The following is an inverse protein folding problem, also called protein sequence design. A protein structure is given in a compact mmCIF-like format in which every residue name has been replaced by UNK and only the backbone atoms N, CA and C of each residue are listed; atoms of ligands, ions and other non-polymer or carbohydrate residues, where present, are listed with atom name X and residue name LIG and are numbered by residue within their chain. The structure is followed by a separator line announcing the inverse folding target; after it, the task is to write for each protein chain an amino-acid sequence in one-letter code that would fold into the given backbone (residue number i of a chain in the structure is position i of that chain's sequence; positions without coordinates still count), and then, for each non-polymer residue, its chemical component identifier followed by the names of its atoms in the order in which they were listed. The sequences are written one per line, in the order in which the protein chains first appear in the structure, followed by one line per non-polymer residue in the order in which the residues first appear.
data_IF_205208478862
#
_entry.id   IF_205208478862
#
_cell.length_a   1.000
_cell.length_b   1.000
_cell.length_c   1.000
_cell.angle_alpha   90.00
_cell.angle_beta   90.00
_cell.angle_gamma   90.00
#
_symmetry.space_group_name_H-M   'P 1'
#
loop_
_entity.id
_entity.type
_entity.pdbx_description
1 polymer ?
#
# COMPACT_ATOMS: atom_id res chain seq x y z
N UNK A 1 -15.87 9.61 -19.00
CA UNK A 1 -14.18 10.14 -18.63
C UNK A 1 -14.40 10.18 -17.21
N UNK A 2 -13.73 10.04 -16.60
CA UNK A 2 -13.32 9.93 -15.15
C UNK A 2 -12.20 11.41 -14.98
N UNK A 3 -12.48 12.21 -13.72
CA UNK A 3 -11.69 13.02 -13.51
C UNK A 3 -10.28 12.87 -12.68
N UNK A 4 -9.30 12.84 -13.12
CA UNK A 4 -8.35 12.42 -12.31
C UNK A 4 -7.89 13.66 -11.48
N UNK A 5 -7.73 12.96 -10.05
CA UNK A 5 -7.72 13.73 -8.67
C UNK A 5 -6.47 13.67 -8.22
N UNK A 6 -5.07 14.38 -9.06
CA UNK A 6 -3.50 14.25 -8.41
C UNK A 6 -3.98 15.23 -6.70
N UNK A 7 -3.11 14.28 -6.21
CA UNK A 7 -2.86 14.68 -4.64
C UNK A 7 -1.49 14.61 -4.91
N UNK A 8 -0.52 15.88 -3.81
CA UNK A 8 0.70 16.00 -3.95
C UNK A 8 0.75 15.33 -2.24
N UNK A 9 1.64 14.39 -2.18
CA UNK A 9 2.28 13.73 -1.09
C UNK A 9 3.98 13.76 -0.91
N UNK A 10 4.37 13.90 -0.14
CA UNK A 10 5.80 13.43 0.15
C UNK A 10 6.19 12.25 0.24
N UNK A 11 7.37 12.12 -0.66
CA UNK A 11 7.68 10.89 -1.38
C UNK A 11 8.52 10.28 -0.52
N UNK A 12 9.02 10.80 1.12
CA UNK A 12 9.64 9.96 1.91
C UNK A 12 8.65 9.04 2.40
N UNK A 13 7.72 10.19 3.13
CA UNK A 13 6.37 9.40 3.45
C UNK A 13 5.69 8.83 3.22
N UNK A 14 5.32 8.59 1.90
CA UNK A 14 4.96 7.44 0.98
C UNK A 14 5.49 6.47 0.78
N UNK A 15 7.05 6.29 0.93
CA UNK A 15 7.83 5.00 0.93
C UNK A 15 7.71 4.85 2.59
N UNK A 16 8.00 5.34 3.74
CA UNK A 16 7.82 5.24 4.77
C UNK A 16 6.40 4.01 5.42
N UNK A 17 5.37 4.58 4.60
CA UNK A 17 4.12 3.81 5.18
C UNK A 17 4.34 2.25 3.87
N UNK A 18 4.85 2.70 2.79
CA UNK A 18 5.04 1.08 2.39
C UNK A 18 5.64 0.03 3.03
N UNK A 19 7.16 0.38 3.38
CA UNK A 19 7.97 -0.32 4.25
C UNK A 19 7.92 -0.47 5.37
N UNK A 20 6.70 -0.14 6.46
CA UNK A 20 6.46 0.33 7.33
C UNK A 20 4.95 -0.99 7.48
N UNK A 21 4.14 -1.25 6.23
CA UNK A 21 3.13 -2.10 6.09
C UNK A 21 3.84 -3.47 5.32
N UNK A 22 4.86 -3.12 4.57
CA UNK A 22 5.93 -4.38 4.68
C UNK A 22 6.38 -4.83 5.74
N UNK A 23 6.89 -4.55 6.73
CA UNK A 23 7.15 -4.94 7.56
C UNK A 23 6.54 -5.54 8.41
N UNK A 24 5.63 -4.79 9.04
CA UNK A 24 4.51 -4.95 9.81
C UNK A 24 3.38 -6.70 9.19
N UNK A 25 3.42 -7.01 8.08
CA UNK A 25 3.70 -7.93 7.67
C UNK A 25 4.75 -9.51 7.62
N UNK A 26 5.57 -8.46 8.09
CA UNK A 26 6.72 -10.13 8.08
C UNK A 26 6.93 -10.37 9.17
N UNK A 27 7.00 -9.09 10.36
CA UNK A 27 6.57 -9.24 11.62
C UNK A 27 5.55 -10.37 12.01
N UNK A 28 4.48 -10.19 11.70
CA UNK A 28 3.01 -11.22 11.84
C UNK A 28 3.76 -12.58 10.81
N UNK A 29 4.01 -12.63 9.91
CA UNK A 29 4.89 -14.20 9.09
C UNK A 29 5.46 -14.81 10.35
N UNK A 30 6.49 -14.16 10.45
CA UNK A 30 7.97 -14.39 11.57
C UNK A 30 7.23 -14.69 12.55
N UNK A 31 6.73 -13.82 13.91
CA UNK A 31 6.17 -14.41 15.12
C UNK A 31 4.99 -15.04 15.28
N UNK A 32 3.98 -15.02 14.07
CA UNK A 32 2.80 -15.65 14.35
C UNK A 32 1.95 -14.32 14.98
N UNK A 33 1.88 -13.39 14.71
CA UNK A 33 1.55 -12.00 15.55
C UNK A 33 0.21 -11.99 15.05
N UNK A 34 -1.04 -12.35 14.46
CA UNK A 34 -2.19 -11.84 13.90
C UNK A 34 -2.73 -10.55 14.15
N UNK A 35 -2.12 -9.94 15.49
CA UNK A 35 -2.81 -8.76 16.12
C UNK A 35 -1.83 -8.09 14.61
N UNK A 36 -0.41 -7.92 14.42
CA UNK A 36 0.18 -7.52 13.30
C UNK A 36 -0.74 -7.39 12.21
N UNK A 37 -1.15 -8.01 11.54
CA UNK A 37 -1.96 -7.91 10.39
C UNK A 37 -3.25 -7.10 10.94
N UNK A 38 -3.98 -6.91 11.92
CA UNK A 38 -5.38 -6.32 12.26
C UNK A 38 -4.75 -5.11 12.18
N UNK A 39 -3.57 -4.72 12.52
CA UNK A 39 -3.15 -3.56 12.52
C UNK A 39 -2.59 -2.66 11.00
N UNK A 40 -2.10 -3.77 10.56
CA UNK A 40 -1.87 -3.24 9.30
C UNK A 40 -3.28 -3.16 8.09
N UNK A 41 -4.21 -3.76 8.45
CA UNK A 41 -5.33 -3.76 8.00
C UNK A 41 -6.33 -2.45 8.68
N UNK A 42 -6.47 -2.53 9.51
CA UNK A 42 -6.51 -1.17 10.30
C UNK A 42 -6.02 0.54 9.34
N UNK A 43 -4.87 0.16 9.41
CA UNK A 43 -4.02 1.43 8.95
C UNK A 43 -4.63 1.75 7.23
N UNK A 44 -4.69 0.02 6.64
CA UNK A 44 -5.04 0.50 5.22
C UNK A 44 -6.42 0.67 4.67
N UNK A 45 -7.81 0.17 5.72
CA UNK A 45 -8.86 0.76 5.30
C UNK A 45 -8.80 2.13 5.84
N UNK A 46 -8.62 2.76 6.93
CA UNK A 46 -7.95 4.27 7.33
C UNK A 46 -7.51 5.06 6.22
N UNK A 47 -6.50 4.37 5.30
CA UNK A 47 -5.88 5.30 4.39
C UNK A 47 -6.76 5.36 3.26
N UNK A 48 -7.85 4.12 3.07
CA UNK A 48 -8.78 4.31 1.89
C UNK A 48 -9.66 5.11 2.14
N UNK A 49 -10.06 5.20 3.39
CA UNK A 49 -11.25 6.63 3.85
C UNK A 49 -11.02 7.56 3.75
N UNK A 50 -9.81 7.86 4.42
CA UNK A 50 -9.25 9.00 4.45
C UNK A 50 -8.93 9.69 3.03
N UNK A 51 -7.96 8.66 2.38
CA UNK A 51 -6.99 9.35 1.46
C UNK A 51 -5.42 8.74 1.79
N UNK A 52 -4.59 9.37 1.18
CA UNK A 52 -3.03 8.92 1.09
C UNK A 52 -2.37 9.86 1.98
N UNK A 53 -3.00 11.16 1.35
CA UNK A 53 -2.90 12.68 2.02
C UNK A 53 -2.86 13.00 3.37
N UNK A 54 -3.46 12.02 4.06
CA UNK A 54 -4.06 12.18 5.60
C UNK A 54 -4.13 10.48 6.03
N UNK A 55 -3.22 9.95 5.62
CA UNK A 55 -2.69 8.71 6.24
C UNK A 55 -2.65 8.84 7.82
N UNK A 56 -2.84 7.93 8.24
CA UNK A 56 -2.28 8.20 9.36
C UNK A 56 -0.57 8.10 9.46
N UNK A 57 0.19 7.20 8.87
CA UNK A 57 1.62 7.16 8.59
C UNK A 57 1.96 8.22 8.20
N UNK A 58 1.19 8.32 7.09
CA UNK A 58 2.14 10.02 6.57
C UNK A 58 1.79 10.47 7.57
N UNK A 59 0.89 10.70 8.21
CA UNK A 59 1.17 12.01 8.92
C UNK A 59 1.60 12.37 10.17
N UNK A 60 1.64 10.93 10.61
CA UNK A 60 2.98 10.39 11.75
C UNK A 60 4.40 10.58 11.19
N UNK A 61 4.61 10.11 10.17
CA UNK A 61 6.03 10.70 8.86
C UNK A 61 6.08 12.22 9.21
N UNK A 62 5.40 13.00 8.90
CA UNK A 62 5.61 14.18 8.68
C UNK A 62 5.83 15.17 9.98
N UNK A 63 4.75 14.43 10.88
CA UNK A 63 4.92 15.50 11.80
C UNK A 63 6.30 14.98 12.77
N UNK A 64 6.77 14.35 12.79
CA UNK A 64 8.02 13.60 13.09
C UNK A 64 9.69 13.36 12.62
N UNK A 65 9.37 12.92 11.44
CA UNK A 65 10.87 12.52 10.68
C UNK A 65 10.52 13.72 9.58
N UNK A 66 9.63 13.76 9.31
CA UNK A 66 9.45 15.23 8.28
C UNK A 66 9.45 16.36 8.28
N UNK A 67 9.86 17.06 9.87
CA UNK A 67 10.54 18.45 10.16
C UNK A 67 11.84 18.43 9.68
N UNK A 68 12.41 17.32 9.68
CA UNK A 68 14.18 17.07 9.05
C UNK A 68 14.73 17.22 8.10
N UNK A 69 13.72 16.87 7.27
CA UNK A 69 14.02 16.29 5.81
C UNK A 69 13.31 17.14 4.91
N UNK A 70 13.97 17.58 3.61
CA UNK A 70 13.42 18.41 2.64
C UNK A 70 12.13 17.21 1.88
N UNK A 71 11.10 18.47 2.15
CA UNK A 71 9.74 18.12 1.29
C UNK A 71 10.13 17.76 -0.64
N UNK A 72 10.34 16.37 -0.73
CA UNK A 72 10.28 16.25 -2.42
C UNK A 72 8.36 15.52 -2.38
N UNK A 73 7.77 16.52 -3.06
CA UNK A 73 6.52 16.20 -3.06
C UNK A 73 6.31 15.37 -4.42
N UNK A 74 5.50 13.99 -4.56
CA UNK A 74 5.13 13.32 -6.10
C UNK A 74 3.72 13.57 -5.98
N UNK A 75 3.03 13.42 -7.14
CA UNK A 75 2.02 13.59 -7.53
C UNK A 75 1.50 12.09 -7.68
N UNK A 76 0.52 12.11 -7.13
CA UNK A 76 -0.13 10.56 -7.18
C UNK A 76 -1.46 10.56 -7.70
N UNK A 77 -2.16 9.53 -8.45
CA UNK A 77 -3.76 9.62 -8.62
C UNK A 77 -4.17 9.12 -7.13
N UNK A 78 -5.28 10.03 -6.84
CA UNK A 78 -5.86 9.50 -5.71
C UNK A 78 -6.78 8.38 -5.84
N UNK A 79 -7.37 7.93 -7.05
CA UNK A 79 -8.44 6.86 -7.27
C UNK A 79 -7.47 5.37 -7.34
N UNK A 80 -6.15 5.63 -7.88
CA UNK A 80 -5.14 4.52 -7.73
C UNK A 80 -4.84 4.59 -6.94
N UNK A 81 -4.61 5.10 -5.70
CA UNK A 81 -3.71 5.01 -4.35
C UNK A 81 -5.15 4.11 -3.45
N UNK A 82 -6.36 4.72 -3.51
CA UNK A 82 -7.03 3.75 -2.80
C UNK A 82 -7.47 2.76 -3.45
N UNK A 83 -7.86 2.61 -4.58
CA UNK A 83 -7.72 1.10 -5.37
C UNK A 83 -6.43 -0.05 -4.76
N UNK A 84 -5.03 0.64 -4.44
CA UNK A 84 -4.30 -0.12 -3.69
C UNK A 84 -4.43 -0.41 -2.48
N UNK A 85 -4.89 1.09 -1.65
CA UNK A 85 -5.19 0.55 -0.35
C UNK A 85 -6.38 -0.86 0.39
N UNK A 86 -7.51 -0.41 -1.04
CA UNK A 86 -9.05 -1.65 -0.50
C UNK A 86 -8.40 -2.93 -0.78
N UNK A 87 -7.55 -3.03 -2.14
CA UNK A 87 -6.84 -4.45 -2.49
C UNK A 87 -6.32 -4.76 -1.49
N UNK A 88 -5.01 -4.17 -1.05
CA UNK A 88 -4.54 -4.52 -0.17
C UNK A 88 -5.35 -4.83 1.71
N UNK A 89 -6.42 -4.42 1.61
CA UNK A 89 -7.49 -4.37 2.54
C UNK A 89 -7.94 -5.73 2.27
N UNK A 90 -8.46 -5.98 1.67
CA UNK A 90 -9.14 -7.17 1.24
C UNK A 90 -8.20 -8.91 1.08
N UNK A 91 -7.23 -8.42 0.85
CA UNK A 91 -5.96 -9.19 0.47
C UNK A 91 -5.50 -9.93 2.22
N UNK A 92 -5.44 -8.73 2.76
CA UNK A 92 -5.27 -8.82 4.53
C UNK A 92 -6.38 -9.60 5.62
N UNK A 93 -7.51 -9.28 4.51
CA UNK A 93 -8.75 -9.91 5.57
C UNK A 93 -8.52 -11.87 5.10
N UNK A 94 -8.07 -11.71 4.17
CA UNK A 94 -8.08 -13.59 3.58
C UNK A 94 -7.17 -14.28 4.69
N UNK A 95 -5.65 -13.97 5.06
CA UNK A 95 -5.32 -14.91 5.64
C UNK A 95 -6.01 -14.93 7.62
N UNK A 96 -6.57 -13.51 8.25
CA UNK A 96 -7.41 -13.32 9.34
C UNK A 96 -8.77 -14.61 9.17
N UNK A 97 -9.44 -14.37 8.18
CA UNK A 97 -10.29 -14.93 7.71
C UNK A 97 -10.19 -16.87 8.43
N UNK A 98 -8.69 -17.37 7.40
CA UNK A 98 -8.42 -18.67 7.54
C UNK A 98 -7.70 -18.81 9.00
N UNK A 99 -7.33 -18.14 9.51
CA UNK A 99 -6.66 -18.02 11.30
C UNK A 99 -7.77 -18.05 11.96
N UNK A 100 -8.71 -16.90 11.86
CA UNK A 100 -9.83 -16.66 12.80
C UNK A 100 -11.31 -17.85 12.95
N UNK A 101 -11.80 -17.62 11.23
CA UNK A 101 -12.83 -18.66 11.14
C UNK A 101 -12.95 -19.76 10.64
N UNK A 102 -11.67 -19.96 10.20
CA UNK A 102 -11.75 -21.47 9.31
C UNK A 102 -10.46 -22.35 10.64
N UNK A 103 -9.97 -21.99 10.98
CA UNK A 103 -8.84 -22.83 12.06
C UNK A 103 -7.68 -22.90 11.76
N UNK A 104 -7.57 -22.37 10.45
CA UNK A 104 -6.70 -22.84 9.40
C UNK A 104 -4.73 -22.05 9.30
N UNK A 105 -4.52 -22.59 10.42
CA UNK A 105 -3.04 -21.79 10.92
C UNK A 105 -2.05 -21.71 9.72
N UNK A 106 -2.16 -22.90 9.31
CA UNK A 106 -0.68 -22.94 7.74
C UNK A 106 -1.20 -22.83 6.98
N UNK A 107 -2.52 -22.74 6.52
CA UNK A 107 -2.89 -21.65 5.28
C UNK A 107 -2.48 -20.38 5.66
N UNK A 108 -3.36 -19.78 6.61
CA UNK A 108 -3.40 -18.96 6.71
C UNK A 108 -1.97 -18.12 6.89
N UNK A 109 -0.81 -17.94 7.38
CA UNK A 109 0.57 -17.71 7.27
C UNK A 109 1.18 -18.43 6.27
N UNK A 110 0.37 -19.20 5.36
CA UNK A 110 0.99 -19.23 4.38
C UNK A 110 0.77 -18.10 3.18
N UNK A 111 0.05 -17.83 3.30
CA UNK A 111 -1.48 -16.87 2.42
C UNK A 111 -0.63 -15.54 2.31
N UNK A 112 -0.28 -15.15 4.34
CA UNK A 112 0.60 -14.16 4.48
C UNK A 112 2.27 -13.95 3.93
N UNK A 113 2.69 -14.69 3.91
CA UNK A 113 4.22 -15.15 3.44
C UNK A 113 3.62 -14.54 1.93
N UNK A 114 3.55 -14.95 1.43
CA UNK A 114 3.02 -14.55 -0.38
C UNK A 114 2.30 -12.51 -0.52
N UNK A 115 1.82 -12.46 0.81
CA UNK A 115 1.43 -11.23 0.72
C UNK A 115 2.48 -10.14 1.18
N UNK A 116 3.47 -10.73 2.36
CA UNK A 116 4.64 -10.25 2.52
C UNK A 116 5.29 -10.14 1.36
N UNK A 117 5.82 -10.81 0.69
CA UNK A 117 6.80 -10.49 -0.46
C UNK A 117 6.16 -9.76 -1.76
N UNK A 118 4.89 -10.22 -1.72
CA UNK A 118 4.54 -8.96 -2.95
C UNK A 118 4.37 -7.80 -2.41
N UNK A 119 3.60 -7.49 -0.94
CA UNK A 119 3.71 -5.86 -0.54
C UNK A 119 5.57 -5.43 -0.20
N UNK A 120 6.23 -6.09 -0.16
CA UNK A 120 8.15 -6.03 -0.55
C UNK A 120 8.31 -5.28 -1.63
N UNK A 121 7.87 -6.25 -2.74
CA UNK A 121 8.03 -5.85 -4.07
C UNK A 121 7.21 -4.39 -4.73
N UNK A 122 5.84 -4.27 -4.24
CA UNK A 122 5.54 -2.91 -4.37
C UNK A 122 6.46 -2.00 -3.29
N UNK A 123 6.65 -1.93 -2.20
CA UNK A 123 7.29 -1.21 -1.70
C UNK A 123 8.88 -0.68 -2.34
N UNK A 124 9.61 -1.61 -3.11
CA UNK A 124 10.73 -1.24 -3.60
C UNK A 124 10.33 -0.84 -4.59
N UNK A 125 8.82 -0.36 -5.77
CA UNK A 125 8.45 -0.13 -6.91
C UNK A 125 8.40 -0.41 -7.95
N UNK A 126 8.50 -2.20 -7.70
CA UNK A 126 8.89 -2.69 -9.25
C UNK A 126 7.08 -2.79 -9.73
N UNK A 127 6.18 -3.11 -8.60
CA UNK A 127 4.86 -3.22 -9.27
C UNK A 127 3.67 -3.16 -8.13
N UNK A 128 3.10 -1.82 -8.07
CA UNK A 128 2.54 -1.61 -7.20
C UNK A 128 0.76 -1.78 -8.21
N UNK A 129 -0.10 -2.13 -7.17
CA UNK A 129 -1.59 -2.07 -7.47
C UNK A 129 -1.77 -0.92 -7.91
N UNK A 130 -1.77 0.16 -7.35
CA UNK A 130 -2.02 1.87 -8.54
C UNK A 130 -1.24 1.75 -9.77
N UNK A 131 -0.33 0.90 -10.38
CA UNK A 131 -0.06 0.71 -11.18
C UNK A 131 -0.48 -0.19 -12.26
N UNK A 132 -1.04 -1.12 -11.95
CA UNK A 132 -2.07 -2.25 -12.20
C UNK A 132 -2.82 -1.36 -12.54
N UNK A 133 -3.89 -0.43 -11.76
CA UNK A 133 -5.29 0.27 -12.36
C UNK A 133 -4.82 1.11 -13.32
N UNK A 134 -3.88 1.95 -13.61
CA UNK A 134 -3.20 3.12 -14.48
C UNK A 134 -3.41 1.85 -15.24
N UNK A 135 -2.55 0.61 -15.62
CA UNK A 135 -2.52 0.08 -16.63
C UNK A 135 -3.92 -0.25 -17.31
N UNK A 136 -4.91 -0.87 -16.60
CA UNK A 136 -5.89 -1.84 -16.60
C UNK A 136 -7.18 -0.77 -17.05
N UNK A 137 -6.98 0.28 -16.48
CA UNK A 137 -8.01 1.67 -16.47
C UNK A 137 -7.89 2.83 -17.86
N UNK A 138 -6.65 3.56 -17.71
CA UNK A 138 -6.00 4.17 -18.35
C UNK A 138 -5.68 3.92 -19.52
N UNK A 139 -4.83 2.34 -19.75
CA UNK A 139 -4.53 2.11 -21.06
C UNK A 139 -3.17 2.25 -21.41
N UNK A 140 -2.19 3.26 -20.29
CA UNK A 140 -0.90 3.42 -20.15
C UNK A 140 0.01 2.44 -19.98
N UNK A 141 0.94 2.77 -20.35
CA UNK A 141 2.07 1.09 -20.22
C UNK A 141 2.53 0.31 -19.28
N UNK A 142 1.53 -0.27 -19.49
CA UNK A 142 1.61 -1.45 -18.34
C UNK A 142 3.11 -1.77 -17.75
N UNK A 143 3.29 -2.02 -17.01
CA UNK A 143 4.46 -2.13 -15.41
C UNK A 143 5.89 -2.42 -16.82
N UNK A 144 6.31 -1.62 -17.39
CA UNK A 144 7.34 -1.31 -18.38
C UNK A 144 8.11 -1.03 -16.93
N UNK A 145 9.30 -2.24 -16.55
CA UNK A 145 10.31 -1.43 -15.73
C UNK A 145 11.18 -0.26 -16.48
N UNK A 146 11.16 0.97 -16.05
CA UNK A 146 12.49 1.64 -15.99
C UNK A 146 11.97 3.22 -17.13
N UNK A 147 10.20 2.93 -17.19
CA UNK A 147 10.21 4.72 -18.00
C UNK A 147 9.57 5.53 -17.14
N UNK A 148 10.11 6.62 -16.86
CA UNK A 148 9.70 7.70 -16.62
C UNK A 148 8.03 7.87 -17.03
N UNK A 149 7.38 8.23 -15.92
CA UNK A 149 5.58 8.44 -16.40
C UNK A 149 5.74 9.53 -16.52
N UNK A 150 5.68 10.57 -17.82
CA UNK A 150 5.53 11.48 -18.17
C UNK A 150 4.09 11.79 -18.55
N UNK A 151 3.17 12.37 -17.11
CA UNK A 151 1.95 12.97 -17.09
C UNK A 151 1.01 12.64 -18.40
N UNK A 152 0.57 11.76 -18.84
CA UNK A 152 -0.48 11.15 -19.72
C UNK A 152 -1.66 11.13 -19.03
N UNK A 153 -2.50 11.91 -20.39
CA UNK A 153 -4.33 11.65 -19.66
C UNK A 153 -4.63 10.72 -19.66
N UNK A 154 -5.15 10.44 -18.44
CA UNK A 154 -6.46 9.35 -18.51
C UNK A 154 -7.67 10.18 -17.95
#
# INVERSE_FOLDING_TARGET
MQTIKMVAVNKKAFAFCKYTLALLLWIAAIFRLPEAIIVAEVILLSSYILGVDKSPLVLFFDITIGKLIEEDKTLLNFKSIRFAHMSGFILCTIPLLCIYAFKAYTIGYAILVILAVLKTIGALGYCSASKFYECVICGNNCCRLGKKIRGGKC
#
